data_IF_689829730363
#
_entry.id   IF_689829730363
#
_cell.length_a   1.000
_cell.length_b   1.000
_cell.length_c   1.000
_cell.angle_alpha   90.00
_cell.angle_beta   90.00
_cell.angle_gamma   90.00
#
_symmetry.space_group_name_H-M   'P 1'
#
loop_
_entity.id
_entity.type
_entity.pdbx_description
1 polymer ?
#
# COMPACT_ATOMS: atom_id res chain seq x y z
N UNK A 1 -13.11 -35.07 -34.02
CA UNK A 1 -11.76 -34.84 -34.27
C UNK A 1 -11.07 -33.97 -32.89
N UNK A 2 -10.64 -35.33 -31.95
CA UNK A 2 -9.14 -35.35 -31.95
C UNK A 2 -8.43 -35.09 -30.88
N UNK A 3 -8.04 -35.35 -29.67
CA UNK A 3 -7.75 -36.75 -29.03
C UNK A 3 -7.39 -36.93 -27.23
N UNK A 4 -8.09 -37.92 -27.00
CA UNK A 4 -8.20 -38.02 -25.63
C UNK A 4 -6.33 -38.23 -25.28
N UNK A 5 -6.11 -38.28 -24.09
CA UNK A 5 -5.58 -39.02 -22.87
C UNK A 5 -5.45 -38.73 -21.65
N UNK A 6 -5.01 -39.75 -21.34
CA UNK A 6 -5.17 -40.01 -19.60
C UNK A 6 -3.60 -40.50 -19.28
N UNK A 7 -3.13 -39.94 -17.73
CA UNK A 7 -2.35 -40.55 -16.95
C UNK A 7 -1.81 -39.69 -15.73
N UNK A 8 -2.77 -40.26 -14.12
CA UNK A 8 -2.31 -41.09 -13.65
C UNK A 8 -1.25 -40.89 -12.60
N UNK A 9 -1.81 -40.93 -10.99
CA UNK A 9 -0.44 -41.62 -9.89
C UNK A 9 -0.27 -40.33 -9.28
N UNK A 10 -0.81 -40.04 -7.91
CA UNK A 10 -0.42 -40.73 -6.35
C UNK A 10 -0.62 -40.55 -5.40
N UNK A 11 -1.40 -41.27 -4.84
CA UNK A 11 -1.96 -41.31 -3.50
C UNK A 11 -0.89 -42.02 -2.29
N UNK A 12 -0.60 -41.71 -1.30
CA UNK A 12 -0.17 -42.05 0.19
C UNK A 12 -0.01 -41.23 1.31
N UNK A 13 -0.80 -41.13 1.86
CA UNK A 13 -0.65 -41.89 3.26
C UNK A 13 0.42 -42.09 4.00
N UNK A 14 -0.79 -41.42 5.53
CA UNK A 14 -0.25 -42.12 7.08
C UNK A 14 1.48 -41.09 7.54
N UNK A 15 1.07 -40.04 8.35
CA UNK A 15 1.68 -40.60 10.05
C UNK A 15 1.02 -39.94 10.99
N UNK A 16 0.46 -40.92 11.51
CA UNK A 16 0.24 -41.00 12.99
C UNK A 16 -0.21 -39.88 13.71
N UNK A 17 -1.39 -40.14 14.69
CA UNK A 17 -1.65 -39.61 15.56
C UNK A 17 -1.72 -39.94 17.07
N UNK A 18 -0.78 -39.99 18.03
CA UNK A 18 -0.52 -40.50 19.44
C UNK A 18 -1.63 -40.12 20.12
N UNK A 19 -2.44 -41.81 20.51
CA UNK A 19 -3.53 -41.96 21.33
C UNK A 19 -2.70 -42.21 22.58
N UNK A 20 -2.77 -41.13 23.23
CA UNK A 20 -2.59 -41.05 25.04
C UNK A 20 -3.58 -41.45 25.45
N UNK A 21 -3.87 -42.32 26.18
CA UNK A 21 -4.91 -42.69 27.81
C UNK A 21 -4.81 -41.83 28.44
N UNK A 22 -5.91 -41.62 29.01
CA UNK A 22 -6.28 -40.80 30.65
C UNK A 22 -7.11 -41.43 31.23
N UNK A 23 -7.24 -42.68 31.41
CA UNK A 23 -7.96 -43.45 32.50
C UNK A 23 -7.87 -42.57 34.09
N UNK A 24 -9.40 -42.32 33.79
CA UNK A 24 -10.11 -41.67 35.06
C UNK A 24 -9.86 -42.30 36.20
N UNK A 25 -9.40 -41.58 37.27
CA UNK A 25 -8.86 -41.94 38.74
C UNK A 25 -9.69 -42.71 39.80
N UNK A 26 -10.15 -43.40 39.62
CA UNK A 26 -11.26 -43.46 41.16
C UNK A 26 -10.79 -42.85 42.41
N UNK A 27 -11.50 -41.78 42.65
CA UNK A 27 -11.24 -41.59 44.27
C UNK A 27 -11.83 -41.91 45.61
N UNK A 28 -11.70 -42.97 45.45
CA UNK A 28 -12.54 -43.58 47.15
C UNK A 28 -11.26 -43.56 47.77
N UNK A 29 -10.55 -42.22 47.65
CA UNK A 29 -9.54 -42.03 48.42
C UNK A 29 -9.73 -41.03 49.46
N UNK A 30 -10.54 -40.82 50.31
CA UNK A 30 -11.10 -39.62 51.20
C UNK A 30 -9.77 -39.28 51.77
N UNK A 31 -10.20 -37.37 51.88
CA UNK A 31 -9.39 -36.50 52.81
C UNK A 31 -8.58 -35.84 52.02
N UNK A 32 -8.52 -34.97 51.05
CA UNK A 32 -7.85 -33.47 51.78
C UNK A 32 -8.79 -32.67 50.80
N UNK A 33 -10.06 -31.81 51.58
CA UNK A 33 -10.68 -31.05 51.40
C UNK A 33 -10.11 -30.42 50.14
N UNK A 34 -11.68 -30.01 49.55
CA UNK A 34 -11.38 -28.46 48.69
C UNK A 34 -10.77 -27.45 49.39
N UNK A 35 -9.73 -27.02 48.64
CA UNK A 35 -8.94 -26.12 48.52
C UNK A 35 -9.58 -25.00 48.19
N UNK A 36 -8.91 -23.30 48.44
CA UNK A 36 -9.18 -22.74 48.15
C UNK A 36 -8.66 -22.77 46.97
N UNK A 37 -7.44 -23.29 46.56
CA UNK A 37 -6.28 -23.11 45.28
C UNK A 37 -6.85 -24.21 44.57
N UNK A 38 -7.25 -25.81 45.01
CA UNK A 38 -8.20 -26.18 43.74
C UNK A 38 -9.51 -25.42 42.78
N UNK A 39 -9.87 -24.85 43.66
CA UNK A 39 -11.22 -24.10 43.06
C UNK A 39 -10.17 -23.53 41.99
N UNK A 40 -9.48 -22.17 42.15
CA UNK A 40 -8.77 -21.46 41.38
C UNK A 40 -7.70 -22.71 40.33
N UNK A 41 -7.49 -23.18 40.18
CA UNK A 41 -6.86 -24.19 39.68
C UNK A 41 -7.89 -24.92 38.58
N UNK A 42 -9.19 -24.80 38.77
CA UNK A 42 -10.07 -25.52 38.25
C UNK A 42 -10.94 -24.03 37.71
N UNK A 43 -10.80 -23.51 37.96
CA UNK A 43 -11.35 -21.75 37.25
C UNK A 43 -10.52 -21.62 36.41
N UNK A 44 -9.10 -21.22 36.25
CA UNK A 44 -8.15 -20.88 35.49
C UNK A 44 -7.92 -21.99 34.31
N UNK A 45 -8.18 -23.67 34.87
CA UNK A 45 -8.36 -24.45 33.70
C UNK A 45 -9.80 -24.18 32.82
N UNK A 46 -11.15 -24.23 33.20
CA UNK A 46 -12.09 -23.84 32.81
C UNK A 46 -12.10 -22.17 31.78
N UNK A 47 -11.56 -21.29 32.37
CA UNK A 47 -11.14 -20.16 31.44
C UNK A 47 -10.47 -20.25 30.48
N UNK A 48 -9.22 -21.52 30.12
CA UNK A 48 -8.30 -21.56 29.20
C UNK A 48 -9.11 -22.36 28.42
N UNK A 49 -10.02 -23.43 28.57
CA UNK A 49 -11.00 -24.11 27.54
C UNK A 49 -11.95 -23.39 26.67
N UNK A 50 -12.45 -22.09 27.69
CA UNK A 50 -13.15 -21.42 27.11
C UNK A 50 -12.78 -20.24 26.16
N UNK A 51 -11.19 -20.15 26.35
CA UNK A 51 -10.45 -19.37 25.51
C UNK A 51 -10.08 -20.30 24.07
N UNK A 52 -9.80 -21.43 24.37
CA UNK A 52 -10.14 -21.89 23.06
C UNK A 52 -10.51 -22.58 22.68
N UNK A 53 -12.04 -22.66 23.69
CA UNK A 53 -13.19 -23.04 22.20
C UNK A 53 -13.39 -21.47 21.54
N UNK A 54 -13.44 -20.53 22.35
CA UNK A 54 -13.62 -19.31 21.02
C UNK A 54 -12.52 -19.17 20.31
N UNK A 55 -11.50 -19.37 20.58
CA UNK A 55 -10.75 -19.26 19.76
C UNK A 55 -11.11 -20.37 18.18
N UNK A 56 -11.50 -21.55 18.64
CA UNK A 56 -11.51 -22.84 17.37
C UNK A 56 -12.71 -22.22 16.77
N UNK A 57 -13.59 -21.59 17.69
CA UNK A 57 -14.82 -21.00 16.75
C UNK A 57 -14.68 -19.98 15.73
N UNK A 58 -13.62 -18.85 15.92
CA UNK A 58 -13.73 -17.53 15.27
C UNK A 58 -12.39 -18.16 14.07
N UNK A 59 -11.74 -19.58 14.57
CA UNK A 59 -10.99 -19.56 12.96
C UNK A 59 -11.49 -21.03 12.37
N UNK A 60 -12.64 -21.35 12.75
CA UNK A 60 -13.25 -22.08 11.87
C UNK A 60 -14.21 -21.04 10.73
N UNK A 61 -14.74 -19.85 11.29
CA UNK A 61 -15.72 -18.94 10.59
C UNK A 61 -14.92 -18.47 9.86
N UNK A 62 -13.56 -18.11 10.31
CA UNK A 62 -12.52 -17.08 9.09
C UNK A 62 -11.85 -18.60 8.14
N UNK A 63 -12.21 -19.07 7.85
CA UNK A 63 -11.67 -20.49 7.02
C UNK A 63 -12.68 -20.78 5.98
N UNK A 64 -14.21 -20.98 6.86
CA UNK A 64 -14.97 -21.62 5.95
C UNK A 64 -15.86 -20.65 5.18
N UNK A 65 -16.16 -19.37 5.89
CA UNK A 65 -16.72 -18.31 5.58
C UNK A 65 -15.94 -17.84 4.20
N UNK A 66 -14.55 -17.60 4.32
CA UNK A 66 -14.25 -16.66 2.80
C UNK A 66 -14.68 -17.19 1.60
N UNK A 67 -14.27 -18.84 1.77
CA UNK A 67 -14.22 -19.01 0.56
C UNK A 67 -16.03 -19.28 0.08
N UNK A 68 -16.54 -19.61 1.24
CA UNK A 68 -18.13 -19.77 0.84
C UNK A 68 -18.87 -18.50 0.60
N UNK A 69 -18.26 -16.75 1.20
CA UNK A 69 -18.72 -16.12 0.68
C UNK A 69 -17.81 -15.91 -0.55
N UNK A 70 -17.30 -15.98 -1.17
CA UNK A 70 -16.36 -15.45 -2.49
C UNK A 70 -17.46 -16.20 -3.64
N UNK A 71 -17.51 -17.50 -3.20
CA UNK A 71 -18.38 -18.65 -4.27
C UNK A 71 -19.82 -18.12 -4.18
N UNK A 72 -20.25 -17.71 -3.00
CA UNK A 72 -21.59 -17.27 -2.84
C UNK A 72 -21.97 -16.06 -3.90
N UNK A 73 -21.12 -14.94 -3.68
CA UNK A 73 -21.08 -13.67 -4.71
C UNK A 73 -21.06 -13.82 -5.58
N UNK A 74 -19.94 -14.96 -6.35
CA UNK A 74 -20.14 -15.38 -7.95
C UNK A 74 -21.42 -15.93 -8.00
N UNK A 75 -21.76 -16.74 -6.96
CA UNK A 75 -23.01 -17.34 -7.61
C UNK A 75 -24.03 -16.27 -7.80
N UNK A 76 -24.48 -15.31 -6.80
CA UNK A 76 -25.20 -14.07 -6.75
C UNK A 76 -24.99 -13.34 -8.45
N UNK A 77 -23.45 -12.91 -8.66
CA UNK A 77 -23.14 -12.71 -10.13
C UNK A 77 -23.52 -13.05 -11.16
N UNK A 78 -23.46 -14.21 -11.30
CA UNK A 78 -24.15 -15.56 -12.47
C UNK A 78 -25.61 -15.46 -12.20
N UNK A 79 -26.41 -15.70 -11.26
CA UNK A 79 -27.89 -15.72 -11.54
C UNK A 79 -28.25 -14.41 -11.86
N UNK A 80 -27.73 -13.63 -11.52
CA UNK A 80 -28.42 -11.32 -12.09
C UNK A 80 -28.18 -11.76 -13.48
N UNK A 81 -26.57 -12.06 -13.84
CA UNK A 81 -26.13 -12.15 -14.97
C UNK A 81 -27.14 -13.11 -15.97
N UNK A 82 -27.65 -14.47 -15.33
CA UNK A 82 -28.44 -15.15 -16.11
C UNK A 82 -30.09 -14.45 -16.46
N UNK A 83 -30.74 -14.05 -15.12
CA UNK A 83 -31.52 -13.44 -15.20
C UNK A 83 -32.17 -12.23 -15.92
N UNK A 84 -31.07 -11.76 -16.47
CA UNK A 84 -30.69 -10.26 -16.59
C UNK A 84 -30.81 -10.35 -18.35
N UNK A 85 -30.39 -11.77 -19.04
CA UNK A 85 -30.20 -12.28 -20.15
C UNK A 85 -31.61 -12.98 -20.38
N UNK A 86 -32.11 -13.30 -19.91
CA UNK A 86 -33.44 -14.16 -19.69
C UNK A 86 -34.03 -13.57 -19.87
N UNK A 87 -34.43 -11.95 -19.27
CA UNK A 87 -35.27 -10.72 -19.35
C UNK A 87 -35.01 -9.95 -20.83
N UNK A 88 -33.61 -9.63 -20.99
CA UNK A 88 -33.63 -9.30 -22.50
C UNK A 88 -33.96 -9.89 -23.91
N UNK A 89 -33.65 -11.41 -23.42
CA UNK A 89 -34.26 -12.21 -24.31
C UNK A 89 -35.81 -12.14 -24.75
N UNK A 90 -36.54 -12.28 -23.41
CA UNK A 90 -37.73 -12.11 -23.80
C UNK A 90 -38.19 -10.66 -23.78
N UNK A 91 -37.50 -9.50 -23.78
CA UNK A 91 -38.13 -8.08 -24.31
C UNK A 91 -38.10 -7.97 -25.34
N UNK A 92 -36.54 -8.43 -26.39
CA UNK A 92 -36.71 -8.63 -27.76
C UNK A 92 -37.72 -9.67 -28.51
N UNK A 93 -38.06 -10.90 -27.62
CA UNK A 93 -39.36 -11.65 -28.29
C UNK A 93 -40.39 -10.92 -28.36
N UNK A 94 -40.88 -10.18 -26.88
CA UNK A 94 -41.92 -9.52 -26.91
C UNK A 94 -42.13 -8.59 -28.20
N UNK A 95 -41.10 -7.47 -28.16
CA UNK A 95 -40.81 -6.76 -28.88
C UNK A 95 -41.30 -6.94 -30.75
N UNK A 96 -40.06 -8.16 -31.14
CA UNK A 96 -40.74 -9.06 -32.27
C UNK A 96 -41.95 -8.70 -32.54
N UNK A 97 -42.74 -9.99 -31.50
CA UNK A 97 -44.46 -10.50 -31.73
C UNK A 97 -44.90 -8.62 -32.25
N UNK A 98 -44.55 -7.42 -30.95
CA UNK A 98 -45.36 -6.58 -31.73
C UNK A 98 -45.41 -5.95 -33.06
N UNK A 99 -44.22 -6.19 -33.16
CA UNK A 99 -43.84 -5.38 -34.49
C UNK A 99 -44.44 -6.49 -35.76
N UNK A 100 -44.68 -7.82 -35.65
CA UNK A 100 -44.76 -8.78 -36.41
C UNK A 100 -46.83 -8.03 -36.35
N UNK A 101 -47.19 -8.27 -35.39
CA UNK A 101 -48.89 -7.93 -35.27
C UNK A 101 -49.41 -6.64 -35.92
N UNK A 102 -48.18 -5.31 -35.84
CA UNK A 102 -47.82 -4.35 -36.45
C UNK A 102 -47.71 -4.33 -38.07
N UNK A 103 -47.08 -5.23 -38.38
CA UNK A 103 -47.02 -5.11 -39.90
C UNK A 103 -48.12 -6.04 -40.38
N UNK A 104 -48.51 -7.06 -39.67
CA UNK A 104 -49.92 -7.49 -40.07
C UNK A 104 -51.08 -6.69 -40.86
N UNK A 105 -51.17 -5.98 -39.38
CA UNK A 105 -52.23 -4.83 -39.27
C UNK A 105 -52.18 -4.36 -40.80
N UNK A 106 -51.24 -3.11 -40.65
CA UNK A 106 -50.71 -2.29 -42.25
C UNK A 106 -50.69 -3.30 -43.57
N UNK A 107 -50.57 -4.75 -43.57
CA UNK A 107 -51.09 -5.25 -44.68
C UNK A 107 -52.42 -5.53 -44.96
N UNK A 108 -53.22 -5.74 -44.15
CA UNK A 108 -54.83 -5.84 -44.31
C UNK A 108 -55.10 -4.07 -44.61
N UNK A 109 -54.82 -3.14 -44.66
CA UNK A 109 -55.38 -2.14 -45.45
C UNK A 109 -56.63 -2.02 -45.02
N UNK A 110 -57.05 -1.82 -43.72
CA UNK A 110 -58.35 -1.90 -42.97
C UNK A 110 -58.00 -0.03 -42.49
N UNK A 111 -59.17 0.79 -42.32
CA UNK A 111 -59.63 2.14 -42.02
C UNK A 111 -58.21 2.41 -41.28
N UNK A 112 -57.56 1.95 -40.47
CA UNK A 112 -56.16 2.44 -39.66
C UNK A 112 -55.50 2.42 -40.15
N UNK A 113 -54.85 1.75 -41.32
CA UNK A 113 -53.90 1.48 -42.40
C UNK A 113 -52.85 2.26 -42.76
N UNK A 114 -53.33 3.79 -42.48
CA UNK A 114 -52.46 4.93 -43.23
C UNK A 114 -51.58 5.70 -41.88
N UNK A 115 -52.72 5.42 -40.80
CA UNK A 115 -52.30 6.33 -39.48
C UNK A 115 -51.54 5.53 -38.80
N UNK A 116 -51.78 3.81 -38.92
CA UNK A 116 -50.31 3.04 -38.42
C UNK A 116 -49.16 3.30 -39.20
N UNK A 117 -49.21 3.60 -40.69
CA UNK A 117 -47.76 3.79 -41.49
C UNK A 117 -47.20 4.93 -41.17
N UNK A 118 -48.19 6.62 -40.92
CA UNK A 118 -47.61 7.57 -40.68
C UNK A 118 -46.82 7.50 -39.03
N UNK A 119 -47.77 6.77 -38.28
CA UNK A 119 -47.00 6.43 -36.90
C UNK A 119 -45.58 5.58 -36.77
N UNK A 120 -45.31 4.18 -37.74
CA UNK A 120 -44.52 3.56 -38.13
C UNK A 120 -43.57 4.23 -38.31
N UNK A 121 -43.47 5.12 -39.51
CA UNK A 121 -42.41 6.39 -39.74
C UNK A 121 -41.85 7.02 -38.87
N UNK A 122 -43.34 8.00 -37.89
CA UNK A 122 -42.53 8.74 -37.20
C UNK A 122 -41.66 7.75 -35.67
N UNK A 123 -42.31 6.85 -35.22
CA UNK A 123 -41.54 5.85 -34.33
C UNK A 123 -40.04 5.77 -34.94
N UNK A 124 -39.95 5.69 -36.25
CA UNK A 124 -38.57 5.01 -36.98
C UNK A 124 -37.68 6.11 -36.95
N UNK A 125 -38.12 7.28 -37.26
CA UNK A 125 -37.46 8.80 -37.28
C UNK A 125 -36.70 8.71 -35.91
N UNK A 126 -37.89 8.44 -34.64
CA UNK A 126 -37.54 8.85 -33.38
C UNK A 126 -36.66 7.91 -32.78
N UNK A 127 -36.58 6.81 -33.41
CA UNK A 127 -35.60 5.43 -33.27
C UNK A 127 -34.46 5.73 -33.47
N UNK A 128 -34.04 6.52 -35.11
CA UNK A 128 -33.17 7.12 -35.97
C UNK A 128 -31.93 8.03 -34.90
N UNK A 129 -32.91 9.09 -34.11
CA UNK A 129 -32.36 10.18 -33.36
C UNK A 129 -31.68 9.49 -32.18
N UNK A 130 -32.40 8.23 -31.75
CA UNK A 130 -32.14 8.15 -29.98
C UNK A 130 -30.96 7.36 -30.71
N UNK A 131 -30.71 6.68 -31.79
CA UNK A 131 -29.43 5.59 -31.90
C UNK A 131 -28.42 6.58 -32.54
N UNK A 132 -28.43 7.59 -32.50
CA UNK A 132 -27.57 8.95 -33.10
C UNK A 132 -26.94 9.51 -31.83
N UNK A 133 -27.97 9.69 -30.69
CA UNK A 133 -27.42 10.50 -29.38
C UNK A 133 -26.81 9.10 -28.62
N UNK A 134 -27.27 7.96 -28.54
CA UNK A 134 -26.54 6.77 -27.72
C UNK A 134 -25.17 6.58 -28.22
N UNK A 135 -24.79 6.97 -29.75
CA UNK A 135 -23.26 6.91 -30.23
C UNK A 135 -22.35 8.12 -29.30
N UNK A 136 -23.39 9.54 -29.60
CA UNK A 136 -22.66 10.44 -29.18
C UNK A 136 -22.17 10.22 -27.71
N UNK A 137 -23.47 10.05 -27.19
CA UNK A 137 -23.34 9.54 -25.48
C UNK A 137 -22.73 8.70 -25.17
N UNK A 138 -21.68 7.61 -25.94
CA UNK A 138 -20.75 6.64 -25.85
C UNK A 138 -19.28 6.78 -25.90
N UNK A 139 -19.19 7.82 -27.38
CA UNK A 139 -18.14 8.39 -27.69
C UNK A 139 -17.68 9.42 -26.49
N UNK A 140 -18.62 10.23 -25.90
CA UNK A 140 -18.45 11.17 -24.89
C UNK A 140 -17.93 10.21 -23.80
N UNK A 141 -18.69 9.17 -23.31
CA UNK A 141 -18.10 8.39 -22.14
C UNK A 141 -16.85 7.91 -22.45
N UNK A 142 -16.24 7.29 -23.38
CA UNK A 142 -14.92 6.56 -24.25
C UNK A 142 -13.38 7.98 -23.68
N UNK A 143 -14.53 9.18 -24.33
CA UNK A 143 -13.67 10.42 -23.74
C UNK A 143 -12.97 10.80 -22.55
N UNK A 144 -14.33 10.61 -21.92
CA UNK A 144 -14.32 10.75 -20.34
C UNK A 144 -13.07 9.84 -19.56
N UNK A 145 -13.13 9.19 -20.24
CA UNK A 145 -12.68 7.39 -19.28
C UNK A 145 -11.20 7.82 -19.74
N UNK A 146 -10.84 8.21 -21.29
CA UNK A 146 -9.64 8.09 -21.09
C UNK A 146 -8.98 9.62 -20.70
N UNK A 147 -9.61 10.73 -20.59
CA UNK A 147 -9.23 12.18 -19.96
C UNK A 147 -8.94 11.51 -18.00
N UNK A 148 -9.73 10.65 -17.72
CA UNK A 148 -9.70 10.19 -16.47
C UNK A 148 -8.49 9.19 -16.07
N UNK A 149 -8.18 8.27 -17.52
CA UNK A 149 -6.56 7.59 -17.37
C UNK A 149 -5.61 8.38 -17.08
N UNK A 150 -5.84 9.46 -18.13
CA UNK A 150 -4.59 10.60 -18.50
C UNK A 150 -4.18 11.41 -16.72
N UNK A 151 -5.14 11.80 -16.28
CA UNK A 151 -5.36 12.28 -15.14
C UNK A 151 -5.04 11.32 -13.94
N UNK A 152 -5.14 10.20 -14.08
CA UNK A 152 -4.16 9.46 -12.91
C UNK A 152 -3.09 8.89 -12.88
N UNK A 153 -2.97 8.86 -14.42
CA UNK A 153 -0.95 9.03 -14.72
C UNK A 153 -0.22 9.97 -14.16
N UNK A 154 -0.87 11.27 -15.37
CA UNK A 154 -0.31 12.73 -14.25
C UNK A 154 -0.53 12.76 -12.47
N UNK A 155 -1.42 12.36 -11.66
CA UNK A 155 -1.21 11.92 -10.39
C UNK A 155 0.05 11.40 -10.01
N UNK A 156 0.08 10.19 -10.88
CA UNK A 156 1.18 9.24 -10.96
C UNK A 156 2.66 9.85 -10.71
N UNK A 157 2.66 10.52 -11.65
CA UNK A 157 4.05 11.29 -12.54
C UNK A 157 4.47 12.38 -10.92
N UNK A 158 3.37 12.89 -10.54
CA UNK A 158 3.12 14.38 -9.76
C UNK A 158 3.98 13.24 -8.27
N UNK A 159 3.46 12.47 -8.20
CA UNK A 159 3.76 11.33 -6.70
C UNK A 159 5.16 11.26 -6.87
N UNK A 160 5.65 10.91 -7.73
CA UNK A 160 7.17 10.08 -8.59
C UNK A 160 8.06 11.56 -8.03
N UNK A 161 7.79 13.08 -8.90
CA UNK A 161 8.19 13.69 -8.69
C UNK A 161 8.36 14.52 -7.96
N UNK A 162 7.36 14.47 -6.29
CA UNK A 162 7.64 14.56 -5.35
C UNK A 162 8.49 14.43 -4.16
N UNK A 163 8.40 12.64 -4.42
CA UNK A 163 9.25 11.69 -4.04
C UNK A 163 10.88 12.20 -4.03
N UNK A 164 11.01 12.12 -5.42
CA UNK A 164 12.87 13.05 -5.64
C UNK A 164 13.19 14.35 -5.49
N UNK A 165 11.85 15.27 -5.65
CA UNK A 165 11.94 16.41 -4.73
C UNK A 165 12.76 15.93 -3.42
N UNK A 166 12.00 15.41 -2.64
CA UNK A 166 12.25 15.30 -1.24
C UNK A 166 13.90 14.49 -0.69
N UNK A 167 13.79 13.30 -1.70
CA UNK A 167 15.33 12.58 -1.32
C UNK A 167 16.32 13.45 -1.82
N UNK A 168 16.37 14.61 -3.04
CA UNK A 168 17.31 15.65 -2.98
C UNK A 168 17.51 16.79 -2.00
N UNK A 169 16.40 16.64 -1.49
CA UNK A 169 15.84 17.70 -0.21
C UNK A 169 16.88 17.13 0.56
N UNK A 170 16.76 16.05 1.26
CA UNK A 170 17.35 15.46 2.28
C UNK A 170 18.96 15.48 1.85
N UNK A 171 19.36 14.86 1.05
CA UNK A 171 20.91 14.88 0.27
C UNK A 171 21.12 15.88 0.53
N UNK A 172 20.76 16.79 0.10
CA UNK A 172 21.29 18.58 0.21
C UNK A 172 21.50 18.82 1.70
N UNK A 173 20.55 18.50 2.65
CA UNK A 173 20.74 18.55 3.82
C UNK A 173 22.14 17.86 4.59
N UNK A 174 22.23 16.63 4.55
CA UNK A 174 23.34 15.76 4.52
C UNK A 174 24.50 16.07 4.09
N UNK A 175 24.81 16.82 2.97
CA UNK A 175 25.55 17.71 2.22
C UNK A 175 26.39 18.95 3.13
N UNK A 176 25.06 19.51 3.18
CA UNK A 176 25.15 20.83 4.30
C UNK A 176 25.98 20.50 5.47
N UNK A 177 25.09 19.21 6.39
CA UNK A 177 26.07 18.92 7.82
C UNK A 177 27.45 18.41 7.53
N UNK A 178 27.41 17.79 6.78
CA UNK A 178 28.74 17.07 6.16
C UNK A 178 29.53 18.21 6.16
N UNK A 179 29.32 19.12 5.10
CA UNK A 179 30.26 20.68 5.07
C UNK A 179 30.65 21.22 6.16
N UNK A 180 29.43 21.79 7.01
CA UNK A 180 29.18 22.33 8.59
C UNK A 180 30.38 21.30 9.82
N UNK A 181 30.42 19.98 9.47
CA UNK A 181 31.49 19.24 10.19
C UNK A 181 33.26 19.53 9.71
N UNK A 182 33.24 19.39 8.85
CA UNK A 182 34.29 19.72 7.95
C UNK A 182 35.20 20.56 8.79
N UNK A 183 34.06 21.83 8.09
CA UNK A 183 34.74 23.10 8.04
C UNK A 183 35.41 23.49 9.96
N UNK A 184 34.11 23.08 10.79
CA UNK A 184 34.24 22.86 12.23
C UNK A 184 35.98 22.30 12.58
N UNK A 185 35.94 20.69 11.90
CA UNK A 185 37.56 20.15 12.35
C UNK A 185 39.00 21.35 11.65
N UNK A 186 38.33 21.66 10.59
CA UNK A 186 39.46 22.77 10.15
C UNK A 186 39.54 23.80 10.94
N UNK A 187 38.74 24.48 11.49
CA UNK A 187 38.33 25.89 12.50
C UNK A 187 39.56 25.18 13.35
N UNK A 188 38.90 23.87 14.03
CA UNK A 188 39.31 23.37 15.41
C UNK A 188 40.84 22.82 15.37
N UNK A 189 41.51 22.31 13.65
CA UNK A 189 43.17 22.28 13.64
C UNK A 189 43.56 23.64 13.90
N UNK A 190 42.98 25.00 12.75
CA UNK A 190 43.61 26.17 12.99
C UNK A 190 44.13 26.29 13.88
N UNK A 191 42.82 26.67 15.30
CA UNK A 191 42.63 26.87 16.49
C UNK A 191 44.32 26.40 16.72
N UNK A 192 44.35 25.02 17.74
CA UNK A 192 45.31 24.12 17.66
C UNK A 192 46.86 24.68 17.55
N UNK A 193 46.92 24.87 16.16
CA UNK A 193 47.92 25.24 15.34
C UNK A 193 48.07 27.07 15.89
N UNK A 194 47.67 27.52 15.98
CA UNK A 194 47.25 28.90 16.38
C UNK A 194 48.02 28.79 18.01
N UNK A 195 47.13 28.23 19.06
CA UNK A 195 47.41 27.91 20.42
C UNK A 195 49.43 27.77 20.44
N UNK A 196 49.92 26.37 19.67
CA UNK A 196 51.38 26.28 19.73
C UNK A 196 52.16 27.41 19.26
N UNK A 197 51.74 28.01 18.42
CA UNK A 197 52.54 29.04 18.01
C UNK A 197 52.49 30.07 18.72
N UNK A 198 51.08 30.49 19.03
CA UNK A 198 51.39 31.58 20.70
C UNK A 198 52.30 31.03 22.21
N UNK A 199 51.99 29.56 22.02
CA UNK A 199 52.92 29.38 22.94
C UNK A 199 54.44 29.46 22.84
N UNK A 200 55.02 28.82 21.85
CA UNK A 200 55.91 28.33 20.88
C UNK A 200 56.91 30.51 21.20
N UNK A 201 56.19 31.14 20.42
CA UNK A 201 56.67 32.47 20.67
C UNK A 201 56.81 32.94 21.94
N UNK A 202 55.81 32.76 22.69
CA UNK A 202 55.62 33.10 24.50
C UNK A 202 57.52 32.76 24.99
N UNK A 203 57.65 31.17 24.79
CA UNK A 203 58.41 30.74 25.39
C UNK A 203 59.92 30.94 24.61
N UNK A 204 60.27 31.71 23.45
CA UNK A 204 60.92 32.29 22.76
C UNK A 204 61.60 33.29 23.20
N UNK A 205 60.35 34.50 23.42
CA UNK A 205 60.32 35.55 24.14
C UNK A 205 61.32 35.19 25.29
N UNK A 206 60.60 34.40 26.43
CA UNK A 206 61.15 34.02 27.68
C UNK A 206 62.75 34.09 27.64
N UNK A 207 62.90 32.85 26.83
CA UNK A 207 64.78 32.87 26.44
C UNK A 207 65.33 33.52 26.38
N UNK A 208 65.23 34.68 24.97
CA UNK A 208 65.76 35.96 25.06
C UNK A 208 65.80 36.85 25.84
N UNK A 209 64.99 37.16 26.80
CA UNK A 209 64.67 37.98 27.90
C UNK A 209 65.94 37.19 28.73
N UNK A 210 65.74 36.01 28.90
CA UNK A 210 66.54 35.00 30.53
C UNK A 210 68.26 35.19 29.97
N UNK A 211 68.23 35.32 29.06
CA UNK A 211 69.98 34.90 28.30
C UNK A 211 71.13 36.38 28.61
N UNK A 212 70.22 37.26 28.79
CA UNK A 212 71.47 38.74 29.30
C UNK A 212 72.03 39.44 28.23
N UNK A 213 71.55 38.47 27.01
CA UNK A 213 72.39 38.59 25.72
C UNK A 213 71.78 40.40 25.32
N UNK A 214 72.77 41.40 25.09
CA UNK A 214 72.43 42.46 24.62
C UNK A 214 71.66 42.55 22.49
N UNK A 215 69.96 41.89 23.15
CA UNK A 215 69.55 41.60 22.10
C UNK A 215 69.29 43.41 21.43
N UNK A 216 69.15 44.46 22.21
CA UNK A 216 69.06 45.65 21.44
C UNK A 216 70.09 45.98 20.54
N UNK A 217 71.50 45.39 20.75
CA UNK A 217 72.97 45.90 19.90
C UNK A 217 72.95 44.62 19.39
N UNK A 218 72.45 43.71 18.51
CA UNK A 218 72.81 43.02 17.77
C UNK A 218 71.25 42.96 17.03
N UNK A 219 71.38 43.65 15.79
CA UNK A 219 70.08 44.02 15.01
C UNK A 219 69.52 42.84 14.13
N UNK A 220 70.29 41.47 14.19
CA UNK A 220 69.60 40.26 14.01
C UNK A 220 68.57 39.75 14.73
N UNK A 221 68.78 39.45 16.39
CA UNK A 221 68.33 39.49 17.55
C UNK A 221 67.20 40.59 17.84
N UNK A 222 66.98 41.97 17.46
CA UNK A 222 66.38 42.87 17.66
C UNK A 222 65.25 42.50 16.72
N UNK A 223 65.41 42.21 15.15
CA UNK A 223 64.45 41.71 14.33
C UNK A 223 63.34 41.15 14.96
N UNK A 224 64.18 39.52 15.32
CA UNK A 224 63.29 38.46 15.81
C UNK A 224 62.68 38.84 17.07
N UNK A 225 63.01 40.03 18.01
CA UNK A 225 62.24 40.14 19.15
C UNK A 225 61.04 40.84 18.48
N UNK A 226 61.25 42.14 17.40
CA UNK A 226 59.90 42.44 17.03
C UNK A 226 59.48 41.97 16.47
N UNK A 227 59.32 40.50 15.71
CA UNK A 227 58.63 39.60 14.76
C UNK A 227 58.22 39.30 16.22
N UNK A 228 58.31 38.75 16.85
CA UNK A 228 57.43 38.03 17.78
C UNK A 228 56.36 38.82 18.38
N UNK A 229 56.62 40.06 18.96
CA UNK A 229 55.98 41.41 19.59
C UNK A 229 55.23 42.10 18.59
N UNK A 230 54.72 41.87 17.46
CA UNK A 230 53.95 41.99 16.30
C UNK A 230 53.21 40.92 15.17
N UNK A 231 52.50 39.95 16.44
CA UNK A 231 51.83 39.14 16.03
C UNK A 231 50.59 38.87 17.28
N UNK A 232 49.62 39.51 16.64
CA UNK A 232 48.24 39.76 17.16
C UNK A 232 47.63 38.23 18.35
N UNK A 233 47.85 38.46 19.48
CA UNK A 233 46.92 37.79 20.56
C UNK A 233 45.35 37.14 19.77
#
# INVERSE_FOLDING_TARGET
>A
MSSSNVNHDALASDVDTPRRDNSLPDPSSVSDGVTPTSLLKMKEIMENQCFEMNVKVSMGKHRESCEAEADLSKYESEIEQARLSHFNKTLVLNRMQIWSAVIEKMIQNGADAEELKELTNQNSEICEKTIQILKETRELQDQITDVQKQRLDLKGQIKKKMQEINELKQEKENQGEVQQKTKERAEAVLQKYQRITTILQNVLRGIILASKVNWREDPKLSDIVMKLEHIPS
#
